data_IF_648418730042
#
_entry.id   IF_648418730042
#
_cell.length_a   1.000
_cell.length_b   1.000
_cell.length_c   1.000
_cell.angle_alpha   90.00
_cell.angle_beta   90.00
_cell.angle_gamma   90.00
#
_symmetry.space_group_name_H-M   'P 1'
#
loop_
_entity.id
_entity.type
_entity.pdbx_description
1 polymer ?
#
# COMPACT_ATOMS: atom_id res chain seq x y z
N UNK A 1 -18.95 -2.57 -18.81
CA UNK A 1 -19.21 -2.23 -17.37
C UNK A 1 -18.45 -0.90 -17.60
N UNK A 2 -18.97 -0.18 -16.14
CA UNK A 2 -18.08 1.07 -16.43
C UNK A 2 -16.51 0.84 -15.29
N UNK A 3 -15.77 1.55 -15.94
CA UNK A 3 -14.47 1.15 -15.16
C UNK A 3 -14.09 1.83 -13.76
N UNK A 4 -14.02 0.80 -13.20
CA UNK A 4 -13.45 2.09 -11.54
C UNK A 4 -12.09 1.80 -10.89
N UNK A 5 -11.00 3.63 -11.67
CA UNK A 5 -9.91 3.10 -11.08
C UNK A 5 -9.59 3.76 -9.20
N UNK A 6 -8.76 3.53 -8.64
CA UNK A 6 -7.73 4.00 -7.97
C UNK A 6 -6.74 4.23 -7.97
N UNK A 7 -6.16 5.81 -7.78
CA UNK A 7 -4.88 5.93 -7.69
C UNK A 7 -4.09 6.61 -6.19
N UNK A 8 -3.08 6.02 -6.06
CA UNK A 8 -2.73 6.15 -4.63
C UNK A 8 -1.59 6.36 -4.37
N UNK A 9 -0.37 6.45 -4.06
CA UNK A 9 0.91 6.49 -3.76
C UNK A 9 1.17 4.69 -3.11
N UNK A 10 2.27 4.26 -3.79
CA UNK A 10 2.70 2.87 -2.81
C UNK A 10 3.24 3.43 -1.37
N UNK A 11 2.67 2.55 -0.74
CA UNK A 11 3.04 2.25 0.59
C UNK A 11 3.96 0.84 0.97
N UNK A 12 5.00 0.80 2.13
CA UNK A 12 5.32 0.05 2.34
C UNK A 12 4.70 -1.06 3.45
N UNK A 13 4.32 -2.13 2.28
CA UNK A 13 3.69 -3.26 3.53
C UNK A 13 2.59 -2.59 4.01
N UNK A 14 1.49 -1.94 3.24
CA UNK A 14 0.28 -1.78 3.42
C UNK A 14 -0.15 -2.33 4.80
N UNK A 15 -1.32 -1.58 5.28
CA UNK A 15 -2.55 -1.76 6.34
C UNK A 15 -3.62 -3.08 5.70
N UNK A 16 -4.70 -3.53 6.01
CA UNK A 16 -5.63 -4.35 4.80
C UNK A 16 -6.23 -3.45 4.30
N UNK A 17 -6.81 -2.18 4.63
CA UNK A 17 -7.61 -1.37 3.93
C UNK A 17 -7.03 -0.31 2.95
N UNK A 18 -5.23 -0.35 2.66
CA UNK A 18 -5.14 -0.16 1.28
C UNK A 18 -5.71 -1.37 0.17
N UNK A 19 -5.32 -2.84 1.11
CA UNK A 19 -5.61 -4.07 -0.01
C UNK A 19 -7.33 -3.83 -0.43
N UNK A 20 -7.81 -3.28 0.36
CA UNK A 20 -9.63 -3.01 -0.24
C UNK A 20 -9.72 -2.30 -0.70
N UNK A 21 -8.86 -1.31 -0.47
CA UNK A 21 -9.38 0.12 -1.93
C UNK A 21 -8.44 -1.19 -3.09
N UNK A 22 -7.48 -1.41 -3.36
CA UNK A 22 -6.85 -2.21 -4.34
C UNK A 22 -8.27 -3.48 -5.51
N UNK A 23 -8.90 -4.12 -4.08
CA UNK A 23 -9.71 -5.15 -4.80
C UNK A 23 -11.36 -4.57 -5.08
N UNK A 24 -11.17 -3.35 -4.73
CA UNK A 24 -12.60 -2.62 -5.03
C UNK A 24 -12.93 -1.75 -5.99
N UNK A 25 -11.35 -1.85 -6.93
CA UNK A 25 -11.30 -1.10 -8.59
C UNK A 25 -10.83 -2.15 -9.27
N UNK A 26 -11.08 -1.76 -10.82
CA UNK A 26 -10.59 -3.05 -11.93
C UNK A 26 -9.65 -2.30 -12.12
N UNK A 27 -8.88 -1.05 -11.78
CA UNK A 27 -7.33 -0.68 -12.25
C UNK A 27 -6.86 0.17 -11.13
N UNK A 28 -5.75 -0.14 -10.47
CA UNK A 28 -4.96 0.87 -9.27
C UNK A 28 -3.73 1.32 -9.44
N UNK A 29 -3.74 2.80 -9.74
CA UNK A 29 -2.33 2.88 -10.47
C UNK A 29 -1.39 3.35 -9.13
N UNK A 30 -0.12 2.99 -9.07
CA UNK A 30 1.03 3.19 -8.29
C UNK A 30 1.54 4.64 -8.38
N UNK A 31 1.11 5.70 -7.45
CA UNK A 31 1.63 6.99 -7.85
C UNK A 31 2.36 7.68 -7.33
N UNK A 32 3.63 7.35 -7.99
CA UNK A 32 4.76 7.61 -7.62
C UNK A 32 5.45 8.77 -8.24
N UNK A 33 5.03 8.96 -8.74
CA UNK A 33 5.42 10.54 -9.62
C UNK A 33 5.15 11.68 -8.52
N UNK A 34 4.98 11.82 -7.63
CA UNK A 34 4.81 12.90 -6.76
C UNK A 34 5.92 12.86 -5.36
N UNK A 35 5.87 14.02 -5.09
CA UNK A 35 6.74 14.18 -3.94
C UNK A 35 7.10 12.93 -2.48
N UNK A 36 8.34 12.79 -2.63
CA UNK A 36 8.39 11.77 -1.41
C UNK A 36 8.73 12.46 -0.13
N UNK A 37 7.75 12.01 1.00
CA UNK A 37 7.80 12.78 2.48
C UNK A 37 8.03 12.39 3.32
N UNK A 38 9.25 12.78 4.43
CA UNK A 38 9.96 11.30 4.94
C UNK A 38 8.62 11.25 6.08
N UNK A 39 9.25 10.23 7.15
CA UNK A 39 8.29 9.85 8.31
C UNK A 39 6.90 9.65 7.72
N UNK A 40 6.69 9.25 6.70
CA UNK A 40 5.43 8.71 5.95
C UNK A 40 5.15 7.30 6.09
N UNK A 41 4.17 6.58 5.34
CA UNK A 41 3.61 5.27 5.04
C UNK A 41 4.96 4.84 3.94
N UNK A 42 5.30 6.15 3.17
CA UNK A 42 5.74 5.42 1.32
C UNK A 42 7.46 4.44 1.94
N UNK A 43 8.04 4.96 3.33
CA UNK A 43 9.52 3.61 3.54
C UNK A 43 9.20 2.97 4.80
N UNK A 44 7.82 3.36 5.62
CA UNK A 44 8.13 2.47 6.94
C UNK A 44 6.33 2.45 6.94
N UNK A 45 6.09 1.31 8.15
CA UNK A 45 4.94 0.54 8.52
C UNK A 45 5.53 0.12 9.91
N UNK A 46 4.51 -0.40 10.79
CA UNK A 46 4.18 -0.74 11.92
C UNK A 46 4.06 -2.24 11.84
N UNK A 47 5.03 -2.79 12.59
CA UNK A 47 4.53 -4.38 13.30
C UNK A 47 4.00 -4.51 14.62
N UNK A 48 3.34 -5.03 14.99
CA UNK A 48 2.95 -5.48 16.36
C UNK A 48 3.84 -6.21 17.41
N UNK A 49 4.43 -6.22 18.69
CA UNK A 49 5.10 -6.51 19.60
C UNK A 49 4.66 -6.50 20.70
N UNK A 50 5.27 -7.34 21.28
CA UNK A 50 4.79 -7.46 23.31
C UNK A 50 4.93 -6.01 23.79
N UNK A 51 5.50 -5.55 23.35
CA UNK A 51 6.05 -4.03 24.06
C UNK A 51 4.66 -2.87 23.19
N UNK A 52 4.36 -3.33 22.70
CA UNK A 52 3.80 -2.54 21.87
C UNK A 52 3.58 -2.29 20.35
N UNK A 53 3.79 -1.34 19.50
CA UNK A 53 3.79 -1.05 18.47
C UNK A 53 5.21 -0.54 17.78
N UNK A 54 5.98 -0.97 16.69
CA UNK A 54 7.13 -1.03 16.34
C UNK A 54 7.20 -0.71 14.78
N UNK A 55 8.05 0.14 14.58
CA UNK A 55 8.17 1.00 13.41
C UNK A 55 9.23 0.09 12.71
N UNK A 56 8.95 -0.54 11.38
CA UNK A 56 10.30 -0.79 10.53
C UNK A 56 10.24 0.22 9.85
N UNK A 57 11.56 0.78 9.19
CA UNK A 57 11.71 1.86 7.78
C UNK A 57 13.04 1.91 6.90
N UNK A 58 12.52 1.43 5.99
CA UNK A 58 13.61 1.15 4.71
C UNK A 58 14.41 2.82 4.97
N UNK A 59 15.82 2.79 5.58
CA UNK A 59 16.71 3.64 4.89
C UNK A 59 16.36 3.90 3.79
N UNK A 60 16.27 5.11 3.13
CA UNK A 60 16.46 6.17 2.24
C UNK A 60 17.56 7.12 2.11
N UNK A 61 17.62 7.33 0.97
CA UNK A 61 18.80 8.83 0.66
C UNK A 61 17.65 9.74 0.02
N UNK A 62 17.12 11.20 0.63
CA UNK A 62 16.27 12.40 0.37
C UNK A 62 17.84 13.20 -0.13
N UNK A 63 18.16 13.47 -1.48
CA UNK A 63 19.09 14.37 -1.97
C UNK A 63 18.18 15.57 -2.16
N UNK A 64 17.36 15.37 -2.27
CA UNK A 64 16.88 17.26 -2.87
C UNK A 64 15.03 16.97 -1.89
N UNK A 65 14.60 18.51 -1.87
CA UNK A 65 13.27 18.60 -1.32
C UNK A 65 12.11 17.96 -2.33
N UNK A 66 11.90 17.79 -3.40
CA UNK A 66 10.94 17.36 -4.41
C UNK A 66 11.82 16.44 -5.31
N UNK A 67 11.77 15.49 -4.50
CA UNK A 67 12.27 14.50 -5.20
C UNK A 67 11.22 13.71 -5.03
N UNK A 68 10.74 12.88 -5.92
CA UNK A 68 9.81 12.12 -6.43
C UNK A 68 10.29 10.91 -5.29
N UNK A 69 8.76 9.87 -5.07
CA UNK A 69 8.85 8.69 -5.05
C UNK A 69 9.54 8.27 -5.49
N UNK A 70 9.24 7.39 -7.11
CA UNK A 70 9.74 7.16 -7.81
C UNK A 70 11.70 6.79 -8.38
N UNK A 71 12.03 8.02 -7.40
CA UNK A 71 13.59 8.52 -7.46
C UNK A 71 13.98 8.52 -6.20
N UNK A 72 13.45 7.57 -5.11
CA UNK A 72 14.15 7.57 -3.50
C UNK A 72 14.90 6.51 -3.77
N UNK A 73 16.27 6.53 -3.43
CA UNK A 73 16.89 5.37 -3.75
C UNK A 73 16.76 4.62 -1.84
N UNK A 74 17.15 3.58 -2.03
CA UNK A 74 17.73 2.84 -0.49
C UNK A 74 19.15 2.99 -0.09
N UNK A 75 19.51 3.15 0.77
CA UNK A 75 20.45 4.00 1.63
C UNK A 75 21.08 2.61 1.93
N UNK A 76 20.64 1.63 2.65
CA UNK A 76 21.49 0.14 2.80
C UNK A 76 20.79 -1.09 2.74
N UNK A 77 21.07 -1.70 2.04
CA UNK A 77 20.41 -3.30 1.48
C UNK A 77 20.02 -4.26 2.37
N UNK A 78 20.90 -4.01 3.92
CA UNK A 78 21.04 -4.65 4.71
C UNK A 78 19.29 -4.14 6.08
N UNK A 79 18.79 -3.95 5.22
CA UNK A 79 17.52 -3.56 5.90
C UNK A 79 16.61 -4.46 5.90
N UNK A 80 16.61 -5.49 4.35
CA UNK A 80 15.58 -5.93 4.20
C UNK A 80 16.00 -7.17 5.65
N UNK A 81 17.10 -7.89 5.66
CA UNK A 81 17.24 -8.79 6.29
C UNK A 81 16.78 -8.49 8.28
N UNK A 82 17.28 -7.47 8.26
CA UNK A 82 16.55 -6.50 9.28
C UNK A 82 15.31 -6.88 9.95
N UNK A 83 14.11 -6.52 9.03
CA UNK A 83 13.26 -6.26 9.02
C UNK A 83 12.43 -7.54 9.15
N UNK A 84 13.08 -8.38 7.82
CA UNK A 84 12.58 -10.15 8.17
C UNK A 84 13.25 -10.69 9.76
N UNK A 85 14.28 -10.46 9.89
CA UNK A 85 13.99 -10.76 11.26
C UNK A 85 13.48 -10.39 12.46
N UNK A 86 12.88 -9.22 12.35
CA UNK A 86 12.28 -8.63 13.39
C UNK A 86 10.94 -8.85 13.28
N UNK A 87 10.42 -9.23 11.73
CA UNK A 87 9.15 -9.43 11.71
C UNK A 87 9.02 -11.02 12.16
N UNK A 88 10.19 -12.14 12.17
CA UNK A 88 9.89 -13.72 12.24
C UNK A 88 9.88 -13.54 13.89
N UNK A 89 10.50 -12.91 14.50
CA UNK A 89 11.28 -12.94 15.78
C UNK A 89 9.76 -12.41 16.64
N UNK A 90 8.85 -11.56 16.04
CA UNK A 90 7.38 -11.34 16.67
C UNK A 90 6.73 -12.19 16.39
N UNK A 91 6.59 -12.49 15.16
CA UNK A 91 5.44 -13.30 14.44
C UNK A 91 5.46 -14.83 14.97
N UNK A 92 6.46 -15.52 15.16
CA UNK A 92 6.78 -16.75 15.42
C UNK A 92 5.78 -17.98 15.90
N UNK A 93 5.41 -17.10 16.91
CA UNK A 93 4.16 -17.81 17.82
C UNK A 93 2.88 -17.58 17.15
N UNK A 94 2.61 -16.84 16.43
CA UNK A 94 1.42 -17.03 15.35
C UNK A 94 0.95 -17.83 14.87
N UNK A 95 -0.90 -18.48 14.84
CA UNK A 95 -1.51 -19.57 14.40
C UNK A 95 -0.91 -19.77 13.06
N UNK A 96 -0.55 -18.77 11.96
CA UNK A 96 -0.03 -18.92 10.75
C UNK A 96 1.19 -18.19 10.18
N UNK A 97 2.04 -18.17 11.19
CA UNK A 97 3.24 -17.74 10.99
C UNK A 97 3.75 -18.63 10.30
N UNK A 98 3.81 -20.42 9.92
CA UNK A 98 4.48 -20.93 9.59
C UNK A 98 4.39 -21.52 8.00
N UNK A 99 2.86 -20.77 7.95
CA UNK A 99 2.25 -20.89 6.59
C UNK A 99 2.68 -20.06 5.51
N UNK A 100 2.99 -18.77 5.96
CA UNK A 100 3.51 -18.15 5.56
C UNK A 100 4.94 -17.39 5.26
N UNK A 101 5.93 -17.78 6.13
CA UNK A 101 7.30 -17.41 6.24
C UNK A 101 8.16 -17.79 5.75
N UNK A 102 7.70 -18.61 5.07
CA UNK A 102 8.99 -19.01 3.58
C UNK A 102 9.02 -17.88 2.53
N UNK A 103 7.43 -17.47 2.83
CA UNK A 103 7.08 -16.73 1.20
C UNK A 103 7.34 -15.30 1.52
N UNK A 104 7.10 -14.74 2.80
CA UNK A 104 7.23 -13.38 2.96
C UNK A 104 9.11 -13.24 3.50
N UNK A 105 9.67 -14.34 3.40
CA UNK A 105 11.24 -14.15 3.96
C UNK A 105 11.83 -14.44 1.94
N UNK A 106 11.23 -14.99 0.78
CA UNK A 106 11.59 -15.12 -0.06
C UNK A 106 11.05 -13.19 -1.04
N UNK A 107 10.04 -12.64 -0.16
CA UNK A 107 9.59 -11.43 -1.05
C UNK A 107 10.52 -10.57 -0.45
N UNK A 108 11.21 -10.43 1.23
CA UNK A 108 12.56 -9.65 1.74
C UNK A 108 13.57 -9.67 0.96
N UNK A 109 14.26 -11.16 0.33
CA UNK A 109 14.90 -11.41 0.20
C UNK A 109 15.11 -10.90 -1.26
N UNK A 110 14.14 -10.60 -2.20
CA UNK A 110 14.13 -10.38 -3.53
C UNK A 110 13.72 -8.61 -3.19
N UNK A 111 13.45 -8.14 -2.47
CA UNK A 111 13.25 -6.76 -2.29
C UNK A 111 14.92 -5.76 -1.65
N UNK A 112 15.43 -6.86 -1.30
CA UNK A 112 17.12 -6.79 -1.09
C UNK A 112 17.56 -6.29 -2.45
N UNK A 113 17.20 -7.11 -3.66
CA UNK A 113 18.19 -6.05 -4.91
C UNK A 113 16.95 -5.02 -5.26
N UNK A 114 16.45 -4.14 -5.26
CA UNK A 114 15.88 -3.73 -5.62
C UNK A 114 16.39 -2.09 -4.74
N UNK A 115 16.79 -1.12 -5.93
CA UNK A 115 17.35 0.16 -5.46
C UNK A 115 16.78 1.30 -4.97
N UNK A 116 15.57 1.41 -5.73
CA UNK A 116 14.38 2.39 -5.80
C UNK A 116 13.28 2.00 -4.76
N UNK A 117 12.90 3.08 -4.09
CA UNK A 117 11.57 2.27 -2.89
C UNK A 117 10.30 2.31 -4.07
N UNK A 118 9.99 2.85 -4.88
CA UNK A 118 8.75 2.52 -5.57
C UNK A 118 9.12 1.16 -6.18
N UNK A 119 10.03 0.56 -6.05
CA UNK A 119 10.23 -0.92 -7.08
C UNK A 119 9.78 -1.74 -5.96
N UNK A 120 10.61 -1.68 -4.22
CA UNK A 120 9.97 -2.66 -3.06
C UNK A 120 9.10 -2.42 -2.60
N UNK A 121 7.93 -1.10 -3.03
CA UNK A 121 6.24 -0.76 -2.73
C UNK A 121 5.79 -1.74 -3.55
N UNK A 122 6.64 -1.61 -4.89
CA UNK A 122 5.32 -2.43 -5.93
C UNK A 122 5.44 -3.61 -5.89
N UNK A 123 7.02 -4.31 -5.15
CA UNK A 123 6.64 -6.12 -5.08
C UNK A 123 5.96 -6.43 -3.85
N UNK A 124 5.91 -5.82 -2.88
CA UNK A 124 5.30 -6.05 -1.65
C UNK A 124 3.90 -5.92 -2.25
N UNK A 125 3.77 -4.97 -2.86
CA UNK A 125 2.08 -4.96 -3.20
C UNK A 125 1.31 -5.81 -3.65
N UNK A 126 2.33 -6.25 -4.93
CA UNK A 126 1.80 -6.86 -5.87
C UNK A 126 1.86 -8.88 -5.24
N UNK A 127 3.30 -8.67 -4.78
CA UNK A 127 2.97 -10.18 -3.91
C UNK A 127 2.18 -10.48 -2.67
N UNK A 128 1.63 -9.59 -2.36
CA UNK A 128 0.22 -9.61 -1.19
C UNK A 128 -0.94 -9.87 -1.82
N UNK A 129 -1.15 -8.64 -2.60
CA UNK A 129 -2.69 -8.59 -3.61
C UNK A 129 -2.81 -10.17 -4.46
N UNK A 130 -1.78 -11.21 -5.07
CA UNK A 130 -1.84 -12.16 -5.49
C UNK A 130 -2.08 -13.38 -4.27
N UNK A 131 -1.12 -13.01 -2.85
CA UNK A 131 -1.71 -14.26 -1.47
C UNK A 131 -3.53 -13.65 -0.83
N UNK A 132 -3.92 -12.88 -1.29
CA UNK A 132 -5.22 -12.13 -0.94
C UNK A 132 -5.93 -12.80 -1.76
N UNK A 133 -5.85 -13.12 -3.13
CA UNK A 133 -6.63 -13.53 -4.32
C UNK A 133 -7.15 -12.17 -4.87
N UNK A 134 -6.31 -11.35 -4.93
CA UNK A 134 -6.41 -9.91 -5.59
C UNK A 134 -6.38 -9.71 -7.21
N UNK A 135 -7.19 -9.56 -7.67
CA UNK A 135 -6.74 -9.98 -9.32
C UNK A 135 -6.77 -8.48 -10.11
N UNK A 136 -6.73 -7.10 -9.46
CA UNK A 136 -7.24 -6.10 -10.07
C UNK A 136 -6.18 -6.22 -10.35
N UNK A 137 -5.94 -4.50 -11.73
CA UNK A 137 -5.15 -4.72 -12.90
C UNK A 137 -3.62 -3.45 -12.23
N UNK A 138 -2.87 -3.92 -11.68
CA UNK A 138 -1.90 -2.68 -11.03
C UNK A 138 -0.75 -2.44 -12.22
N UNK A 139 -1.05 -0.76 -12.02
CA UNK A 139 -0.46 0.03 -13.17
C UNK A 139 0.54 1.15 -12.54
N UNK A 140 1.66 2.00 -13.39
CA UNK A 140 2.33 3.08 -12.57
C UNK A 140 1.78 4.09 -13.42
N UNK A 141 2.06 5.14 -12.58
CA UNK A 141 1.42 6.30 -12.77
C UNK A 141 2.96 6.64 -13.99
N UNK A 142 3.74 6.11 -14.05
CA UNK A 142 4.61 6.38 -15.52
C UNK A 142 4.13 5.98 -16.42
N UNK A 143 3.34 4.75 -16.49
CA UNK A 143 2.67 4.53 -17.92
C UNK A 143 1.74 5.95 -18.40
N UNK A 144 1.23 6.86 -17.87
CA UNK A 144 0.50 7.76 -18.16
C UNK A 144 1.44 9.10 -18.59
N UNK A 145 0.74 9.92 -19.54
CA UNK A 145 1.52 11.45 -19.45
C UNK A 145 0.45 12.29 -18.44
N UNK A 146 1.25 12.96 -17.33
CA UNK A 146 1.49 13.84 -16.72
C UNK A 146 0.99 15.08 -15.94
N UNK A 147 -0.03 16.17 -16.12
CA UNK A 147 -0.39 16.81 -16.45
C UNK A 147 0.58 17.44 -15.20
N UNK A 148 0.96 19.21 -15.03
CA UNK A 148 1.90 19.82 -14.04
C UNK A 148 0.85 19.30 -12.11
N UNK A 149 -0.58 19.89 -12.79
CA UNK A 149 -1.44 20.60 -11.95
C UNK A 149 -2.29 19.27 -10.80
N UNK A 150 -2.40 19.62 -9.63
CA UNK A 150 -2.46 17.92 -8.92
C UNK A 150 -3.53 17.69 -9.28
N UNK A 151 -4.59 17.75 -9.56
CA UNK A 151 -6.25 17.71 -9.71
C UNK A 151 -6.27 17.09 -11.03
N UNK A 152 -5.95 18.02 -11.99
CA UNK A 152 -5.71 17.76 -13.78
C UNK A 152 -4.81 16.46 -13.73
N UNK A 153 -3.87 16.14 -12.83
CA UNK A 153 -3.08 14.77 -12.99
C UNK A 153 -3.71 13.50 -13.30
N UNK A 154 -4.80 13.95 -12.14
CA UNK A 154 -5.87 13.06 -11.44
C UNK A 154 -6.79 12.72 -12.59
N UNK A 155 -7.15 13.55 -12.94
CA UNK A 155 -8.23 13.50 -14.33
C UNK A 155 -7.88 13.31 -15.26
N UNK A 156 -6.76 13.58 -15.82
CA UNK A 156 -5.79 12.96 -16.84
C UNK A 156 -5.76 11.12 -16.62
N UNK A 157 -4.99 11.18 -15.53
CA UNK A 157 -4.87 9.54 -15.65
C UNK A 157 -6.05 9.06 -15.57
N UNK A 158 -7.31 9.12 -14.84
CA UNK A 158 -8.41 8.57 -15.47
C UNK A 158 -9.12 8.57 -16.63
N UNK A 159 -9.17 9.61 -17.18
CA UNK A 159 -9.24 9.73 -19.32
C UNK A 159 -8.55 8.93 -19.77
N UNK A 160 -7.12 8.50 -19.55
CA UNK A 160 -6.04 7.62 -20.21
C UNK A 160 -6.44 6.14 -20.03
N UNK A 161 -7.05 5.83 -18.73
CA UNK A 161 -7.64 4.84 -17.88
C UNK A 161 -8.84 4.29 -18.68
N UNK A 162 -9.31 5.56 -19.05
CA UNK A 162 -11.26 5.30 -19.99
C UNK A 162 -11.92 4.74 -18.62
N UNK A 163 -11.30 5.50 -17.49
CA UNK A 163 -12.06 5.36 -16.23
C UNK A 163 -13.68 6.16 -16.30
N UNK A 164 -14.74 5.44 -15.70
CA UNK A 164 -15.80 6.43 -15.30
C UNK A 164 -16.25 6.77 -13.85
N UNK A 165 -15.39 5.64 -13.31
CA UNK A 165 -15.25 6.24 -11.81
C UNK A 165 -13.91 6.34 -11.13
N UNK A 166 -13.84 7.34 -9.98
CA UNK A 166 -12.57 7.44 -9.31
C UNK A 166 -12.67 6.93 -8.41
N UNK A 167 -12.39 6.08 -7.68
CA UNK A 167 -12.78 5.83 -5.91
C UNK A 167 -11.20 6.44 -5.43
N UNK A 168 -11.71 7.26 -4.32
CA UNK A 168 -10.73 8.05 -3.89
C UNK A 168 -10.29 7.13 -2.22
N UNK A 169 -9.63 7.45 -1.50
CA UNK A 169 -9.12 7.60 -0.07
C UNK A 169 -10.35 8.96 0.68
N UNK A 170 -10.74 8.70 1.82
CA UNK A 170 -11.32 10.19 2.38
C UNK A 170 -10.59 11.23 3.37
N UNK A 171 -8.95 10.94 2.69
CA UNK A 171 -8.24 12.09 3.14
C UNK A 171 -7.65 12.96 1.96
N UNK A 172 -8.43 12.33 1.03
CA UNK A 172 -8.03 13.46 -0.71
C UNK A 172 -9.44 14.54 -0.30
N UNK A 173 -10.24 14.46 0.56
CA UNK A 173 -12.21 15.46 0.41
C UNK A 173 -11.64 16.74 0.78
N UNK A 174 -10.60 16.93 1.52
CA UNK A 174 -10.23 18.65 1.86
C UNK A 174 -9.18 18.78 0.93
N UNK A 175 -9.24 18.49 -0.52
CA UNK A 175 -8.26 19.33 -1.28
C UNK A 175 -8.88 18.95 -2.84
N UNK A 176 -9.68 17.95 -2.96
CA UNK A 176 -10.33 17.82 -4.03
C UNK A 176 -11.27 18.15 -5.00
N UNK A 177 -11.35 19.19 -5.64
CA UNK A 177 -12.13 19.46 -6.37
C UNK A 177 -13.10 17.90 -7.37
N UNK A 178 -14.41 17.60 -6.98
CA UNK A 178 -15.30 16.85 -7.75
C UNK A 178 -15.54 17.55 -8.85
N UNK A 179 -15.72 19.07 -8.99
CA UNK A 179 -16.56 19.60 -10.44
C UNK A 179 -15.00 19.19 -11.64
N UNK A 180 -14.09 19.03 -11.38
CA UNK A 180 -12.96 18.91 -12.19
C UNK A 180 -13.10 17.30 -13.07
N UNK A 181 -13.98 16.50 -11.97
CA UNK A 181 -14.03 15.18 -12.44
C UNK A 181 -15.66 14.73 -13.58
N UNK A 182 -16.60 15.28 -12.72
CA UNK A 182 -17.90 15.53 -13.46
C UNK A 182 -18.12 16.33 -14.33
N UNK A 183 -17.52 17.62 -15.10
CA UNK A 183 -17.26 18.50 -16.29
C UNK A 183 -16.53 17.30 -17.15
N UNK A 184 -16.01 16.25 -16.75
CA UNK A 184 -15.20 15.34 -17.90
C UNK A 184 -16.30 14.22 -17.70
N UNK A 185 -17.36 13.93 -17.09
CA UNK A 185 -18.36 12.77 -17.18
C UNK A 185 -17.53 11.60 -15.93
N UNK A 186 -16.73 11.80 -15.42
CA UNK A 186 -16.17 10.68 -14.24
C UNK A 186 -17.28 11.10 -12.98
N UNK A 187 -17.30 9.64 -12.34
CA UNK A 187 -17.74 9.79 -10.90
C UNK A 187 -16.40 9.91 -9.80
N UNK A 188 -16.89 10.80 -8.62
CA UNK A 188 -15.89 10.64 -7.64
C UNK A 188 -16.40 9.31 -6.41
N UNK A 189 -15.86 8.33 -6.03
CA UNK A 189 -16.42 7.82 -4.87
C UNK A 189 -15.34 8.08 -3.75
N UNK A 190 -15.82 7.26 -2.23
CA UNK A 190 -15.08 7.48 -1.03
C UNK A 190 -14.99 6.41 -0.62
N UNK A 191 -13.87 5.67 -0.51
CA UNK A 191 -13.86 4.67 0.49
C UNK A 191 -13.90 4.84 2.06
N UNK A 192 -14.71 4.32 2.61
CA UNK A 192 -15.14 4.10 4.28
C UNK A 192 -14.03 3.48 4.38
N UNK A 193 -13.10 3.74 5.93
CA UNK A 193 -12.39 2.96 6.71
C UNK A 193 -13.08 2.40 7.96
N UNK A 194 -14.30 3.01 7.91
CA UNK A 194 -14.87 2.92 9.45
C UNK A 194 -15.22 1.42 9.45
N UNK A 195 -15.40 0.88 11.11
CA UNK A 195 -15.98 -0.23 11.08
C UNK A 195 -15.36 -1.68 10.69
N UNK A 196 -14.07 -1.30 10.88
CA UNK A 196 -12.67 -2.40 10.49
C UNK A 196 -13.05 -3.73 11.42
N UNK A 197 -13.74 -5.02 11.51
CA UNK A 197 -13.53 -6.05 12.59
C UNK A 197 -12.47 -6.41 12.96
N UNK A 198 -12.25 -6.36 14.41
CA UNK A 198 -10.74 -6.71 15.01
C UNK A 198 -10.82 -8.17 14.54
N UNK A 199 -9.60 -8.52 14.92
CA UNK A 199 -9.33 -10.24 14.83
C UNK A 199 -8.44 -10.40 15.71
N UNK A 200 -7.86 -11.70 16.61
CA UNK A 200 -6.67 -11.96 17.51
C UNK A 200 -5.50 -11.47 16.79
N UNK A 201 -5.47 -10.62 17.57
CA UNK A 201 -3.77 -10.82 17.73
C UNK A 201 -2.71 -10.97 18.88
N UNK A 202 -1.84 -11.57 18.13
CA UNK A 202 -0.91 -12.05 19.28
C UNK A 202 -0.77 -11.76 20.95
N UNK A 203 -0.62 -10.32 20.45
CA UNK A 203 -0.49 -9.10 21.50
C UNK A 203 -1.41 -7.88 21.65
N UNK A 204 -2.07 -8.13 22.85
CA UNK A 204 -3.29 -7.00 23.30
C UNK A 204 -2.39 -5.98 23.97
N UNK A 205 -3.20 -4.57 23.57
CA UNK A 205 -4.30 -4.76 23.09
C UNK A 205 -4.21 -4.27 21.63
N UNK A 206 -5.78 -4.52 20.74
CA UNK A 206 -5.95 -4.61 19.51
C UNK A 206 -5.52 -3.20 19.04
N UNK A 207 -4.79 -3.13 17.46
CA UNK A 207 -4.44 -2.78 16.83
C UNK A 207 -4.07 -2.40 15.16
N UNK A 208 -5.52 -1.71 14.39
CA UNK A 208 -5.83 -2.03 13.25
C UNK A 208 -4.43 -1.01 12.44
N UNK A 209 -3.78 0.27 12.76
CA UNK A 209 -3.00 -0.03 12.03
C UNK A 209 -1.23 -0.14 11.54
N UNK A 210 -1.47 -1.72 11.70
CA UNK A 210 -0.60 -2.38 11.42
C UNK A 210 -0.34 -2.87 10.00
N UNK A 211 0.71 -3.66 9.26
CA UNK A 211 1.06 -4.22 8.31
C UNK A 211 -0.10 -5.17 7.84
N UNK A 212 -0.67 -5.44 6.58
CA UNK A 212 -1.48 -6.44 6.82
C UNK A 212 -0.74 -8.12 7.27
N UNK A 213 0.54 -7.97 7.30
CA UNK A 213 1.18 -9.26 7.52
C UNK A 213 1.21 -9.83 8.50
N UNK A 214 0.65 -8.87 10.28
CA UNK A 214 -0.12 -9.08 10.98
C UNK A 214 -1.48 -9.95 11.08
N UNK A 215 -2.18 -9.48 10.00
CA UNK A 215 -3.23 -10.50 9.79
C UNK A 215 -3.50 -11.46 9.08
N UNK A 216 -2.40 -11.76 7.90
CA UNK A 216 -2.08 -13.13 7.18
C UNK A 216 -1.42 -14.14 7.97
N UNK A 217 -0.69 -13.26 9.85
CA UNK A 217 0.09 -14.49 10.41
C UNK A 217 -1.21 -14.69 11.94
N UNK A 218 -1.65 -13.90 11.67
CA UNK A 218 -2.60 -14.10 13.03
C UNK A 218 -4.08 -14.84 12.64
N UNK A 219 -4.19 -15.03 11.28
CA UNK A 219 -6.13 -15.64 10.73
C UNK A 219 -5.81 -16.04 9.76
N UNK A 220 -4.45 -15.82 9.17
CA UNK A 220 -3.95 -16.85 7.89
C UNK A 220 -5.35 -17.02 6.67
N UNK A 221 -6.03 -18.09 6.31
CA UNK A 221 -6.85 -18.12 4.94
C UNK A 221 -8.04 -17.07 5.16
N UNK A 222 -8.29 -16.80 6.49
CA UNK A 222 -9.75 -16.61 6.51
C UNK A 222 -9.53 -15.04 6.99
N UNK A 223 -8.83 -14.43 6.31
CA UNK A 223 -8.82 -13.00 6.54
C UNK A 223 -9.69 -12.26 5.83
N UNK A 224 -10.09 -12.92 4.33
CA UNK A 224 -11.22 -12.45 4.20
C UNK A 224 -12.48 -11.87 4.94
N UNK A 225 -12.63 -12.49 6.01
CA UNK A 225 -13.67 -12.58 7.13
C UNK A 225 -13.71 -10.66 7.83
N UNK A 226 -11.74 -10.07 8.01
CA UNK A 226 -11.68 -9.46 8.53
C UNK A 226 -11.41 -7.98 7.63
N UNK A 227 -11.09 -8.06 6.01
CA UNK A 227 -11.59 -7.38 5.25
C UNK A 227 -13.17 -6.53 5.11
N UNK A 228 -12.79 -5.63 4.01
CA UNK A 228 -14.34 -5.13 3.86
C UNK A 228 -15.12 -5.50 2.20
N UNK A 229 -13.86 -5.68 1.40
CA UNK A 229 -14.11 -5.99 -0.22
C UNK A 229 -13.68 -7.31 -0.62
#
# INVERSE_FOLDING_TARGET
MAKKIAILQSNYVPWKGYFDLIRAVDEFVLYDEVQYTKNDWRNRNRIKTQAGVKWLSIPVRQERLEQKISETRVADSRWAAQHWKSIAGNYARAPHFNRYAEMVETWYSQAAACELLSDINALFIRAICATLGITTHITSSRDYELADDRVERLVGICKQASADTYLSGPAARGYLDETCFTEVGMHVEWMSYDGYPEYPQLFPPFEHGVTILDLLFNVGPEHAAFMKV
#
